data_IF_557623904342
#
_entry.id   IF_557623904342
#
_cell.length_a   1.000
_cell.length_b   1.000
_cell.length_c   1.000
_cell.angle_alpha   90.00
_cell.angle_beta   90.00
_cell.angle_gamma   90.00
#
_symmetry.space_group_name_H-M   'P 1'
#
loop_
_entity.id
_entity.type
_entity.pdbx_description
1 polymer ?
#
# COMPACT_ATOMS: atom_id res chain seq x y z
N UNK A 1 40.27 -8.08 10.82
CA UNK A 1 39.23 -7.53 11.51
C UNK A 1 37.91 -7.97 11.06
N UNK A 2 37.32 -8.62 12.22
CA UNK A 2 36.27 -9.36 12.57
C UNK A 2 35.02 -7.80 12.48
N UNK A 3 34.19 -8.34 11.23
CA UNK A 3 33.01 -7.50 11.00
C UNK A 3 32.51 -7.77 12.20
N UNK A 4 32.16 -6.85 12.93
CA UNK A 4 30.66 -6.98 13.75
C UNK A 4 29.71 -7.22 13.41
N UNK A 5 28.70 -8.21 13.65
CA UNK A 5 27.37 -8.28 13.35
C UNK A 5 26.98 -6.69 13.42
N UNK A 6 26.39 -6.13 12.33
CA UNK A 6 25.29 -5.07 12.58
C UNK A 6 24.67 -6.10 13.00
N UNK A 7 23.79 -5.19 14.31
CA UNK A 7 22.64 -5.53 14.78
C UNK A 7 21.97 -5.09 14.13
N UNK A 8 20.79 -5.72 13.73
CA UNK A 8 19.47 -5.33 12.92
C UNK A 8 18.46 -4.33 13.94
N UNK A 9 18.73 -2.98 13.77
CA UNK A 9 18.97 -2.00 14.45
C UNK A 9 17.55 -1.08 14.25
N UNK A 10 16.13 -1.26 14.97
CA UNK A 10 15.07 -0.56 14.80
C UNK A 10 15.62 0.62 15.81
N UNK A 11 14.52 1.36 15.00
CA UNK A 11 14.27 2.75 15.70
C UNK A 11 13.07 3.69 15.53
N UNK A 12 12.15 3.93 16.38
CA UNK A 12 11.26 4.72 16.01
C UNK A 12 11.60 5.92 15.76
N UNK A 13 11.35 7.12 14.66
CA UNK A 13 12.14 8.29 14.34
C UNK A 13 11.24 9.15 14.51
N UNK A 14 9.57 8.93 14.89
CA UNK A 14 8.77 10.19 15.01
C UNK A 14 7.68 9.08 15.58
N UNK A 15 6.50 9.78 16.54
CA UNK A 15 5.36 9.40 17.19
C UNK A 15 4.50 10.44 16.75
N UNK A 16 3.49 10.33 16.37
CA UNK A 16 2.33 10.85 16.06
C UNK A 16 1.58 11.32 17.05
N UNK A 17 0.89 12.80 16.61
CA UNK A 17 0.43 13.15 18.84
C UNK A 17 -1.05 13.97 17.87
N UNK A 18 -1.20 13.83 16.61
CA UNK A 18 -2.72 14.61 16.22
C UNK A 18 -3.01 15.58 16.76
N UNK A 19 -4.36 16.10 16.84
CA UNK A 19 -4.70 17.23 16.90
C UNK A 19 -4.86 17.88 15.47
N UNK A 20 -4.50 19.05 16.03
CA UNK A 20 -4.54 20.50 14.77
C UNK A 20 -3.47 20.59 14.04
N UNK A 21 -2.64 20.21 14.31
CA UNK A 21 -0.84 20.41 13.43
C UNK A 21 -0.62 19.34 13.21
N UNK A 22 -0.97 17.92 13.58
CA UNK A 22 -0.25 16.60 13.30
C UNK A 22 -1.26 15.40 12.94
N UNK A 23 -0.65 14.71 12.04
CA UNK A 23 -1.41 13.55 11.75
C UNK A 23 -1.67 12.23 12.65
N UNK A 24 -2.50 11.41 12.36
CA UNK A 24 -2.79 10.48 13.26
C UNK A 24 -2.88 9.15 12.33
N UNK A 25 -2.80 7.64 12.65
CA UNK A 25 -2.82 6.37 12.22
C UNK A 25 -2.45 6.52 10.42
N UNK A 26 -1.05 6.79 10.80
CA UNK A 26 0.21 6.37 9.10
C UNK A 26 -0.86 4.84 8.61
N UNK A 27 -1.51 4.83 8.06
CA UNK A 27 -1.97 3.72 6.91
C UNK A 27 -1.37 3.28 5.40
N UNK A 28 -0.61 3.81 5.20
CA UNK A 28 0.07 4.04 4.10
C UNK A 28 1.49 3.83 4.35
N UNK A 29 1.77 3.26 3.47
CA UNK A 29 3.54 3.20 3.21
C UNK A 29 4.27 5.08 3.16
N UNK A 30 5.65 4.99 2.54
CA UNK A 30 6.47 6.42 2.60
C UNK A 30 6.95 5.81 1.01
N UNK A 31 6.78 7.12 0.37
CA UNK A 31 7.07 7.85 -0.83
C UNK A 31 8.72 8.31 -0.68
N UNK A 32 9.64 8.38 -0.85
CA UNK A 32 11.11 8.70 -0.99
C UNK A 32 11.47 9.45 -2.30
N UNK A 33 12.18 11.09 -1.87
CA UNK A 33 11.92 11.42 -3.09
C UNK A 33 13.16 12.33 -2.82
N UNK A 34 14.67 12.59 -3.05
CA UNK A 34 15.42 13.52 -3.02
C UNK A 34 16.19 13.51 -1.70
N UNK A 35 15.54 12.12 -0.72
CA UNK A 35 16.26 12.14 0.74
C UNK A 35 15.13 12.37 1.73
N UNK A 36 14.21 12.65 0.96
CA UNK A 36 12.91 12.89 2.38
C UNK A 36 12.06 12.12 1.87
N UNK A 37 11.54 11.76 2.85
CA UNK A 37 10.46 10.78 3.26
C UNK A 37 8.84 11.60 2.68
N UNK A 38 8.19 10.91 2.37
CA UNK A 38 6.68 11.38 2.34
C UNK A 38 5.73 10.15 2.73
N UNK A 39 4.74 10.60 3.33
CA UNK A 39 3.61 9.70 3.97
C UNK A 39 2.20 10.63 4.05
N UNK A 40 1.31 9.70 4.33
CA UNK A 40 -0.42 10.04 4.77
C UNK A 40 -0.67 9.50 6.17
N UNK A 41 -1.49 10.05 6.29
CA UNK A 41 -2.38 9.86 7.80
C UNK A 41 -3.45 10.05 7.53
N UNK A 42 -4.35 8.76 8.40
CA UNK A 42 -5.51 8.36 7.80
C UNK A 42 -6.43 9.76 8.85
N UNK A 43 -5.90 10.57 9.75
CA UNK A 43 -7.10 10.87 10.68
C UNK A 43 -5.38 12.18 11.14
N UNK A 44 -6.21 12.95 11.69
CA UNK A 44 -5.10 14.21 12.22
C UNK A 44 -5.72 15.38 11.54
N UNK A 45 -5.29 16.82 12.19
CA UNK A 45 -5.44 17.59 11.61
C UNK A 45 -6.69 18.51 12.30
N UNK A 46 -7.43 19.61 12.19
CA UNK A 46 -8.51 19.96 12.96
C UNK A 46 -9.50 19.40 12.49
N UNK A 47 -10.07 18.89 11.52
CA UNK A 47 -11.21 18.11 11.06
C UNK A 47 -11.08 16.47 11.51
N UNK A 48 -9.99 15.80 11.48
CA UNK A 48 -9.49 14.82 11.32
C UNK A 48 -9.77 14.20 10.16
N UNK A 49 -9.63 15.13 9.08
CA UNK A 49 -9.35 14.45 7.98
C UNK A 49 -8.32 13.70 7.36
N UNK A 50 -7.13 14.20 7.99
CA UNK A 50 -5.80 13.19 7.52
C UNK A 50 -4.79 13.82 7.03
N UNK A 51 -3.89 13.81 7.03
CA UNK A 51 -2.56 15.18 6.49
C UNK A 51 -1.64 14.20 5.55
N UNK A 52 -1.06 15.30 4.47
CA UNK A 52 -0.44 14.78 4.00
C UNK A 52 1.52 15.41 4.69
N UNK A 53 2.26 14.13 5.18
CA UNK A 53 3.60 15.06 6.05
C UNK A 53 4.46 14.46 4.89
N UNK A 54 5.63 15.57 5.27
CA UNK A 54 7.05 14.98 4.87
C UNK A 54 8.05 14.66 6.50
N UNK A 55 8.66 13.79 6.35
CA UNK A 55 10.03 13.79 7.15
C UNK A 55 11.32 13.10 6.93
N UNK A 56 12.32 13.34 7.49
CA UNK A 56 13.92 13.55 7.41
C UNK A 56 13.68 11.72 7.67
N UNK A 57 14.76 11.48 7.42
CA UNK A 57 15.69 10.08 7.96
C UNK A 57 15.93 9.92 9.21
N UNK A 58 15.72 11.26 9.64
CA UNK A 58 15.68 11.90 11.01
C UNK A 58 15.11 11.86 12.36
N UNK A 59 13.59 11.89 11.45
CA UNK A 59 12.40 12.23 11.85
C UNK A 59 11.59 13.70 12.19
N UNK A 60 12.36 14.42 11.81
CA UNK A 60 11.73 16.00 11.67
C UNK A 60 11.16 15.59 10.70
N UNK A 61 9.23 15.61 11.14
CA UNK A 61 8.40 15.76 10.71
C UNK A 61 7.40 16.96 10.50
N UNK A 62 6.92 17.62 9.38
CA UNK A 62 5.92 18.25 9.14
C UNK A 62 4.90 18.08 8.23
N UNK A 63 3.89 18.61 8.31
CA UNK A 63 2.69 18.70 7.31
C UNK A 63 3.00 19.47 5.90
N UNK A 64 2.27 18.62 4.95
CA UNK A 64 2.49 19.23 3.62
C UNK A 64 1.38 19.93 3.58
N UNK A 65 0.02 19.04 3.64
CA UNK A 65 -1.22 19.15 3.17
C UNK A 65 -2.15 19.24 4.53
N UNK A 66 -2.86 19.24 4.99
CA UNK A 66 -3.86 19.14 5.92
C UNK A 66 -5.80 19.26 5.64
N UNK A 67 -5.95 17.68 5.20
CA UNK A 67 -7.19 17.65 4.68
C UNK A 67 -7.93 18.00 5.71
N UNK A 68 -9.39 18.53 4.76
CA UNK A 68 -10.67 19.45 5.93
C UNK A 68 -11.85 18.87 5.06
N UNK A 69 -11.49 17.45 4.41
CA UNK A 69 -13.29 17.14 4.47
C UNK A 69 -13.64 17.50 2.75
N UNK A 70 -14.99 17.43 2.85
CA UNK A 70 -15.68 17.74 1.47
C UNK A 70 -15.83 19.72 1.54
N UNK A 71 -15.17 19.82 0.27
CA UNK A 71 -15.06 19.56 -0.72
C UNK A 71 -13.63 19.25 -1.38
N UNK A 72 -12.72 19.07 -0.44
CA UNK A 72 -11.54 18.44 0.25
C UNK A 72 -11.45 17.28 0.05
N UNK A 73 -9.96 16.70 0.54
CA UNK A 73 -9.99 15.24 0.50
C UNK A 73 -10.24 14.98 1.91
N UNK A 74 -10.78 13.90 2.12
CA UNK A 74 -10.74 12.80 3.64
C UNK A 74 -9.67 11.47 3.62
N UNK A 75 -9.43 10.87 4.69
CA UNK A 75 -8.84 9.96 4.60
C UNK A 75 -7.93 9.36 3.66
N UNK A 76 -6.72 9.68 3.33
CA UNK A 76 -5.94 9.66 2.22
C UNK A 76 -4.95 8.00 2.40
N UNK A 77 -5.20 7.35 1.76
CA UNK A 77 -4.94 6.14 2.64
C UNK A 77 -2.90 6.05 2.03
N UNK A 78 -3.07 5.88 0.63
CA UNK A 78 -1.68 5.89 -0.34
C UNK A 78 -0.52 6.59 0.29
N UNK A 79 0.47 6.59 0.24
CA UNK A 79 1.44 7.41 0.48
C UNK A 79 1.70 8.56 -1.27
N UNK A 80 1.68 9.47 -1.45
CA UNK A 80 1.26 10.33 -2.54
C UNK A 80 2.81 10.24 -3.05
N UNK A 81 2.34 10.05 -4.60
CA UNK A 81 3.32 9.95 -5.74
C UNK A 81 4.10 11.43 -6.19
N UNK A 82 5.79 11.49 -6.06
CA UNK A 82 5.98 12.62 -6.83
C UNK A 82 6.41 12.75 -7.94
N UNK A 83 5.83 13.61 -8.95
CA UNK A 83 6.26 14.00 -10.21
C UNK A 83 6.42 15.18 -10.66
N UNK A 84 7.33 15.40 -11.44
CA UNK A 84 7.31 17.13 -12.05
C UNK A 84 7.05 17.94 -11.38
N UNK A 85 7.95 18.03 -9.79
CA UNK A 85 8.02 19.01 -8.66
C UNK A 85 6.49 18.95 -8.18
N UNK A 86 5.41 18.01 -8.57
CA UNK A 86 4.29 18.01 -7.47
C UNK A 86 3.85 16.88 -6.78
N UNK A 87 2.93 16.59 -6.10
CA UNK A 87 2.49 15.15 -5.62
C UNK A 87 1.02 14.84 -5.97
N UNK A 88 1.02 13.68 -6.11
CA UNK A 88 -0.45 13.29 -6.83
C UNK A 88 -0.90 12.21 -5.98
N UNK A 89 -1.67 11.84 -5.35
CA UNK A 89 -2.67 10.60 -4.61
C UNK A 89 -3.98 10.91 -4.75
N UNK A 90 -4.76 9.67 -3.97
CA UNK A 90 -6.11 9.37 -3.56
C UNK A 90 -6.90 9.74 -1.93
N UNK A 91 -7.50 9.91 -1.96
CA UNK A 91 -7.96 10.18 -0.73
C UNK A 91 -9.44 8.93 -1.03
N UNK A 92 -9.77 8.11 0.26
CA UNK A 92 -10.91 7.23 0.50
C UNK A 92 -12.68 7.97 0.48
N UNK A 93 -12.25 9.39 1.01
CA UNK A 93 -13.39 9.81 1.30
C UNK A 93 -13.26 11.32 1.02
N UNK A 94 -14.11 12.35 0.99
CA UNK A 94 -14.40 13.66 0.70
C UNK A 94 -14.07 13.68 -1.12
N UNK A 95 -14.15 15.04 -1.46
CA UNK A 95 -14.23 15.40 -2.93
C UNK A 95 -15.61 15.64 -2.90
N UNK A 96 -16.45 16.52 -3.92
CA UNK A 96 -17.67 16.40 -4.07
C UNK A 96 -19.16 16.49 -3.75
N UNK A 97 -18.71 14.49 -3.68
CA UNK A 97 -20.49 13.93 -3.41
C UNK A 97 -19.75 12.60 -2.09
N UNK A 98 -18.19 13.26 -1.61
CA UNK A 98 -18.03 12.49 -0.12
C UNK A 98 -17.52 10.95 -0.80
N UNK A 99 -17.27 10.49 -1.70
CA UNK A 99 -16.85 9.13 -2.43
C UNK A 99 -15.11 9.06 -2.89
N UNK A 100 -14.34 9.97 -2.23
CA UNK A 100 -13.10 10.11 -2.58
C UNK A 100 -13.08 11.17 -4.05
N UNK A 101 -11.41 11.11 -3.75
CA UNK A 101 -10.82 11.74 -5.08
C UNK A 101 -9.35 11.54 -5.63
N UNK A 102 -9.05 12.10 -6.48
CA UNK A 102 -7.68 11.84 -7.07
C UNK A 102 -7.06 14.18 -6.55
N UNK A 103 -6.51 14.15 -5.93
CA UNK A 103 -5.44 15.22 -5.78
C UNK A 103 -4.04 15.46 -6.25
N UNK A 104 -3.40 16.85 -6.65
CA UNK A 104 -2.60 17.29 -7.07
C UNK A 104 -2.16 18.24 -5.79
N UNK A 105 -0.95 17.91 -5.30
CA UNK A 105 -0.56 19.07 -4.26
C UNK A 105 0.61 19.53 -5.18
N UNK A 106 0.59 21.06 -5.54
CA UNK A 106 1.53 22.00 -6.13
C UNK A 106 2.57 21.83 -5.57
N UNK A 107 3.84 22.66 -6.73
CA UNK A 107 5.06 22.63 -5.47
C UNK A 107 4.99 24.15 -4.02
N UNK A 108 4.37 24.16 -4.46
CA UNK A 108 4.40 25.62 -3.79
C UNK A 108 3.03 24.77 -2.44
N UNK A 109 2.68 23.94 -2.34
CA UNK A 109 1.63 23.46 -1.20
C UNK A 109 0.62 23.49 -1.26
N UNK A 110 -0.18 24.43 -2.63
CA UNK A 110 -1.70 24.50 -3.16
C UNK A 110 -2.29 23.15 -3.61
N UNK A 111 -3.10 23.03 -3.06
CA UNK A 111 -3.89 21.66 -3.24
C UNK A 111 -4.81 21.97 -4.25
N UNK A 112 -5.38 20.84 -5.64
CA UNK A 112 -5.95 20.88 -6.14
C UNK A 112 -6.61 19.26 -6.62
N UNK A 113 -7.83 19.29 -6.63
CA UNK A 113 -8.92 18.42 -6.68
C UNK A 113 -9.21 18.05 -8.58
N UNK A 114 -8.01 17.04 -8.84
CA UNK A 114 -8.05 16.55 -9.70
C UNK A 114 -9.40 16.07 -10.76
N UNK A 115 -10.09 14.83 -10.11
CA UNK A 115 -11.40 14.45 -9.65
C UNK A 115 -12.11 14.63 -8.65
N UNK A 116 -13.47 13.89 -8.48
CA UNK A 116 -14.40 13.74 -7.49
C UNK A 116 -14.99 12.30 -8.02
N UNK A 117 -14.49 11.25 -7.64
CA UNK A 117 -15.58 10.31 -7.57
C UNK A 117 -16.94 10.18 -7.21
N UNK A 118 -17.90 9.88 -8.18
CA UNK A 118 -19.76 10.09 -8.25
C UNK A 118 -20.34 9.16 -7.54
N UNK A 119 -19.56 8.18 -7.08
CA UNK A 119 -20.20 6.58 -7.64
C UNK A 119 -20.95 5.79 -8.78
N UNK A 120 -21.78 4.84 -8.26
CA UNK A 120 -22.37 3.85 -9.30
C UNK A 120 -21.66 3.55 -10.16
N UNK A 121 -21.81 3.43 -11.57
CA UNK A 121 -20.86 3.24 -12.63
C UNK A 121 -19.40 3.72 -13.02
N UNK A 122 -19.21 4.98 -12.10
CA UNK A 122 -18.09 5.67 -11.52
C UNK A 122 -17.10 4.81 -10.90
N UNK A 123 -16.70 5.28 -9.89
CA UNK A 123 -15.82 4.79 -8.67
C UNK A 123 -16.10 4.81 -7.65
N UNK A 124 -15.70 4.66 -6.17
CA UNK A 124 -16.32 5.22 -5.08
C UNK A 124 -14.82 4.61 -3.79
N UNK A 125 -14.55 5.53 -2.85
CA UNK A 125 -13.00 5.28 -2.27
C UNK A 125 -12.17 4.63 -2.57
N UNK A 126 -10.91 5.31 -3.34
CA UNK A 126 -10.03 4.59 -3.92
C UNK A 126 -8.75 5.21 -2.80
N UNK A 127 -8.50 3.62 -2.50
CA UNK A 127 -7.65 3.45 -1.47
C UNK A 127 -6.58 2.97 -1.60
N UNK A 128 -6.48 2.55 -3.40
CA UNK A 128 -5.19 2.33 -3.95
C UNK A 128 -4.29 3.46 -4.55
N UNK A 129 -2.96 3.67 -4.26
CA UNK A 129 -2.21 4.20 -4.97
C UNK A 129 -2.72 4.84 -6.46
N UNK A 130 -1.91 5.94 -6.56
CA UNK A 130 -1.91 6.02 -8.09
C UNK A 130 -0.39 5.63 -8.86
N UNK A 131 -0.43 4.89 -9.71
CA UNK A 131 0.69 5.11 -11.00
C UNK A 131 1.03 5.80 -12.06
N UNK A 132 1.65 6.78 -12.06
CA UNK A 132 1.90 6.97 -13.71
C UNK A 132 2.61 6.34 -14.67
N UNK A 133 1.89 6.48 -16.16
CA UNK A 133 2.75 5.65 -16.42
C UNK A 133 1.72 6.26 -18.05
N UNK A 134 2.96 6.40 -18.86
CA UNK A 134 3.03 7.31 -20.06
C UNK A 134 2.20 8.53 -20.14
N UNK A 135 2.06 9.47 -18.85
CA UNK A 135 1.61 10.66 -18.93
C UNK A 135 0.11 10.62 -17.94
N UNK A 136 -0.20 9.56 -18.09
CA UNK A 136 -1.87 8.95 -17.42
C UNK A 136 -1.37 8.69 -15.95
N UNK A 137 -2.46 9.09 -15.29
CA UNK A 137 -2.58 8.44 -14.41
C UNK A 137 -3.43 7.14 -13.90
N UNK A 138 -3.06 5.81 -13.07
CA UNK A 138 -3.85 5.23 -12.93
C UNK A 138 -3.92 4.68 -11.99
N UNK A 139 -5.18 3.88 -11.27
CA UNK A 139 -5.60 3.88 -9.93
C UNK A 139 -6.74 3.04 -10.31
N UNK A 140 -6.89 2.30 -9.14
CA UNK A 140 -8.63 1.30 -8.70
C UNK A 140 -9.46 2.06 -7.25
N UNK A 141 -10.28 2.10 -7.64
CA UNK A 141 -11.81 2.28 -6.07
C UNK A 141 -11.94 0.74 -5.78
N UNK A 142 -12.49 0.92 -4.81
CA UNK A 142 -12.85 -0.27 -3.79
C UNK A 142 -14.15 -0.86 -4.35
N UNK A 143 -15.16 0.28 -4.44
CA UNK A 143 -16.25 -0.32 -4.65
C UNK A 143 -16.68 1.16 -5.96
N UNK A 144 -18.01 0.83 -6.35
CA UNK A 144 -18.40 1.88 -7.27
C UNK A 144 -18.48 0.73 -8.65
N UNK A 145 -18.58 1.27 -9.86
CA UNK A 145 -18.64 0.30 -11.09
C UNK A 145 -19.93 -0.35 -11.07
N UNK A 146 -19.96 -1.02 -12.58
CA UNK A 146 -20.97 -1.44 -13.13
C UNK A 146 -21.83 -2.75 -12.36
N UNK A 147 -21.25 -3.31 -11.06
CA UNK A 147 -21.29 -4.60 -9.92
C UNK A 147 -21.20 -3.97 -9.18
N UNK A 148 -20.96 -2.83 -8.47
CA UNK A 148 -20.52 -2.28 -6.94
C UNK A 148 -19.20 -2.89 -7.10
N UNK A 149 -18.45 -3.43 -7.15
CA UNK A 149 -17.22 -4.43 -6.27
C UNK A 149 -15.97 -3.65 -7.05
N UNK A 150 -15.87 -2.54 -7.53
CA UNK A 150 -14.34 -1.63 -7.58
C UNK A 150 -14.29 -1.13 -8.79
N UNK A 151 -13.52 -0.25 -9.33
CA UNK A 151 -12.88 -0.66 -10.79
C UNK A 151 -11.37 -0.10 -10.89
N UNK A 152 -10.87 0.31 -11.94
CA UNK A 152 -9.57 0.68 -12.79
C UNK A 152 -9.93 1.74 -13.14
N UNK A 153 -9.30 3.21 -12.70
CA UNK A 153 -9.86 4.23 -13.97
C UNK A 153 -8.08 4.65 -14.35
N UNK A 154 -8.43 5.70 -15.10
CA UNK A 154 -7.28 6.51 -15.91
C UNK A 154 -7.68 7.72 -15.38
N UNK A 155 -6.44 8.77 -15.15
CA UNK A 155 -7.04 10.02 -15.24
C UNK A 155 -5.82 11.15 -15.92
N UNK A 156 -6.17 12.19 -16.78
CA UNK A 156 -5.42 12.57 -17.11
C UNK A 156 -5.19 13.78 -15.80
N UNK A 157 -3.87 14.21 -16.33
CA UNK A 157 -3.46 15.94 -15.53
C UNK A 157 -4.26 16.84 -15.77
N UNK A 158 -5.00 16.95 -16.69
CA UNK A 158 -5.77 17.77 -17.24
C UNK A 158 -7.19 17.45 -15.88
N UNK A 159 -7.53 16.35 -15.15
CA UNK A 159 -8.38 16.00 -14.68
C UNK A 159 -9.75 15.28 -15.57
N UNK A 160 -9.55 15.32 -16.54
CA UNK A 160 -10.36 14.11 -17.52
C UNK A 160 -9.86 12.14 -16.96
N UNK A 161 -10.88 11.89 -16.02
CA UNK A 161 -11.29 10.41 -15.91
C UNK A 161 -11.84 9.59 -16.92
N UNK A 162 -11.57 8.30 -16.95
CA UNK A 162 -12.55 7.04 -17.87
C UNK A 162 -12.17 6.14 -16.48
N UNK A 163 -13.52 5.52 -16.31
CA UNK A 163 -13.44 3.79 -15.87
C UNK A 163 -12.51 3.03 -17.40
N UNK A 164 -11.77 2.55 -17.06
CA UNK A 164 -11.25 1.11 -17.87
C UNK A 164 -12.07 -0.19 -17.58
N UNK A 165 -11.79 -0.44 -16.14
CA UNK A 165 -12.89 -1.85 -16.02
C UNK A 165 -13.88 -1.69 -14.85
N UNK A 166 -15.01 -2.53 -14.98
CA UNK A 166 -15.85 -2.59 -13.68
C UNK A 166 -16.07 -3.90 -13.26
N UNK A 167 -15.31 -4.07 -11.90
CA UNK A 167 -14.67 -5.80 -11.52
C UNK A 167 -16.20 -6.46 -11.19
N UNK A 168 -16.53 -7.21 -10.73
CA UNK A 168 -17.45 -8.24 -10.39
C UNK A 168 -18.73 -9.21 -11.27
N UNK A 169 -17.74 -8.78 -12.77
CA UNK A 169 -18.27 -9.97 -13.15
C UNK A 169 -18.34 -11.43 -12.90
N UNK A 170 -18.36 -12.47 -13.32
CA UNK A 170 -18.74 -14.27 -13.11
C UNK A 170 -17.53 -14.76 -13.19
N UNK A 171 -16.16 -15.08 -12.32
CA UNK A 171 -15.19 -15.23 -12.37
C UNK A 171 -13.83 -13.82 -12.33
N UNK A 172 -14.50 -12.95 -12.53
CA UNK A 172 -13.87 -11.62 -12.14
C UNK A 172 -13.21 -11.68 -10.85
N UNK A 173 -12.01 -10.51 -10.65
CA UNK A 173 -11.72 -10.23 -9.04
C UNK A 173 -12.90 -9.09 -8.85
N UNK A 174 -13.09 -8.94 -7.56
CA UNK A 174 -13.50 -8.09 -6.84
C UNK A 174 -12.89 -7.04 -5.76
N UNK A 175 -13.23 -5.99 -5.63
CA UNK A 175 -12.84 -5.27 -4.77
C UNK A 175 -10.60 -4.78 -4.67
N UNK A 176 -10.41 -4.19 -6.44
CA UNK A 176 -9.40 -4.34 -6.37
C UNK A 176 -8.60 -3.35 -5.55
N UNK A 177 -7.81 -3.31 -5.17
CA UNK A 177 -6.89 -2.78 -3.55
C UNK A 177 -5.50 -2.40 -3.93
N UNK A 178 -4.94 -2.90 -4.56
CA UNK A 178 -3.22 -2.72 -4.81
C UNK A 178 -3.46 -1.35 -5.65
N UNK A 179 -1.90 -0.53 -5.52
CA UNK A 179 -1.29 0.10 -6.44
C UNK A 179 -1.10 -0.21 -7.81
N UNK A 180 -1.62 0.01 -8.95
CA UNK A 180 -1.15 -0.98 -9.99
C UNK A 180 0.24 -0.82 -10.45
N UNK A 181 1.10 -1.69 -11.15
CA UNK A 181 2.33 -1.87 -11.44
C UNK A 181 2.40 -2.02 -13.05
N UNK A 182 2.89 -1.11 -13.51
CA UNK A 182 3.74 -1.03 -15.30
C UNK A 182 4.74 -2.02 -15.34
N UNK A 183 4.27 -2.97 -16.30
CA UNK A 183 5.11 -3.10 -16.89
C UNK A 183 5.08 -3.81 -18.37
N UNK A 184 6.16 -3.67 -19.14
CA UNK A 184 6.36 -3.79 -20.93
C UNK A 184 4.54 -2.96 -21.30
N UNK A 185 3.53 -3.46 -21.50
CA UNK A 185 2.58 -2.55 -21.99
C UNK A 185 1.08 -2.69 -21.38
N UNK A 186 1.61 -3.57 -20.06
CA UNK A 186 0.69 -4.27 -19.43
C UNK A 186 0.77 -3.08 -17.59
N UNK A 187 -0.66 -2.99 -17.36
CA UNK A 187 -0.62 -2.65 -16.31
C UNK A 187 -1.50 -4.10 -15.05
N UNK A 188 -0.21 -4.32 -14.46
CA UNK A 188 -0.84 -5.31 -13.33
C UNK A 188 -1.10 -5.01 -11.82
N UNK A 189 -2.53 -5.59 -11.20
CA UNK A 189 -2.72 -5.54 -10.03
C UNK A 189 -3.66 -6.84 -9.41
N UNK A 190 -3.90 -6.54 -8.50
CA UNK A 190 -4.63 -7.74 -7.38
C UNK A 190 -5.99 -6.95 -7.02
N UNK A 191 -7.13 -7.55 -6.85
CA UNK A 191 -8.45 -7.87 -6.66
C UNK A 191 -8.31 -8.75 -5.27
N UNK A 192 -9.28 -8.24 -3.61
CA UNK A 192 -8.81 -8.95 -3.06
C UNK A 192 -9.93 -9.88 -2.18
N UNK A 193 -10.98 -9.58 -2.77
CA UNK A 193 -12.35 -10.79 -3.57
C UNK A 193 -12.58 -11.04 -4.81
N UNK A 194 -13.68 -12.14 -5.10
CA UNK A 194 -13.46 -12.46 -6.26
C UNK A 194 -12.77 -13.90 -6.72
N UNK A 195 -12.57 -13.75 -8.31
CA UNK A 195 -12.00 -14.97 -8.93
C UNK A 195 -12.77 -16.17 -8.97
N UNK A 196 -12.42 -17.31 -9.49
CA UNK A 196 -12.76 -18.50 -9.85
C UNK A 196 -13.49 -19.31 -8.37
N UNK A 197 -12.49 -18.85 -7.43
CA UNK A 197 -12.70 -19.39 -6.10
C UNK A 197 -12.79 -18.48 -4.61
N UNK A 198 -13.08 -17.51 -5.05
CA UNK A 198 -13.82 -16.22 -4.17
C UNK A 198 -12.37 -15.72 -3.42
N UNK A 199 -11.39 -16.40 -3.19
CA UNK A 199 -9.96 -15.75 -2.60
C UNK A 199 -9.54 -15.19 -3.63
N UNK A 200 -9.65 -14.05 -4.04
CA UNK A 200 -9.37 -12.35 -4.91
C UNK A 200 -8.57 -13.35 -5.95
N UNK A 201 -7.96 -12.10 -7.11
CA UNK A 201 -7.35 -12.53 -8.26
C UNK A 201 -5.82 -11.67 -8.20
N UNK A 202 -5.15 -12.23 -9.44
CA UNK A 202 -4.20 -11.08 -9.98
C UNK A 202 -4.70 -11.13 -11.24
N UNK A 203 -4.25 -9.94 -11.86
CA UNK A 203 -4.93 -9.45 -12.76
C UNK A 203 -3.95 -8.59 -13.96
N UNK A 204 -3.87 -8.80 -15.38
CA UNK A 204 -3.84 -7.26 -16.06
C UNK A 204 -4.55 -7.10 -16.63
N UNK A 205 -4.10 -5.35 -16.86
CA UNK A 205 -5.18 -4.47 -17.85
C UNK A 205 -4.30 -3.73 -19.03
N UNK A 206 -4.98 -3.68 -19.70
CA UNK A 206 -4.50 -2.92 -20.78
C UNK A 206 -4.54 -1.52 -20.75
N UNK A 207 -3.52 -0.12 -21.12
CA UNK A 207 -3.98 1.12 -21.09
C UNK A 207 -5.38 1.34 -21.95
N UNK A 208 -6.29 0.82 -22.56
CA UNK A 208 -7.41 0.39 -23.16
C UNK A 208 -8.22 -0.12 -22.28
N UNK A 209 -8.40 -0.58 -21.43
CA UNK A 209 -9.30 -1.45 -20.25
C UNK A 209 -9.89 -2.84 -21.00
N UNK A 210 -8.50 -3.77 -21.53
CA UNK A 210 -8.71 -4.93 -21.88
C UNK A 210 -8.05 -5.50 -20.36
N UNK A 211 -8.95 -6.01 -19.41
CA UNK A 211 -8.71 -6.72 -17.89
C UNK A 211 -8.35 -8.27 -18.33
N UNK A 212 -7.36 -8.94 -17.89
CA UNK A 212 -7.33 -10.52 -18.07
C UNK A 212 -6.87 -11.10 -16.48
N UNK A 213 -7.27 -11.41 -15.61
CA UNK A 213 -7.39 -12.37 -14.77
C UNK A 213 -6.10 -13.86 -15.00
N UNK A 214 -4.87 -13.57 -14.56
CA UNK A 214 -3.93 -14.49 -14.67
C UNK A 214 -4.03 -15.63 -13.01
N UNK A 215 -4.54 -15.41 -12.19
CA UNK A 215 -4.64 -16.03 -11.01
C UNK A 215 -5.83 -16.22 -10.24
N UNK A 216 -6.50 -17.34 -9.53
CA UNK A 216 -7.66 -17.17 -8.89
C UNK A 216 -7.14 -17.80 -7.76
N UNK A 217 -6.67 -17.15 -6.53
CA UNK A 217 -6.57 -17.67 -5.26
C UNK A 217 -7.60 -18.39 -4.86
N UNK A 218 -7.69 -19.51 -3.40
CA UNK A 218 -8.42 -20.33 -3.14
C UNK A 218 -8.72 -20.95 -3.28
N UNK A 219 -8.35 -21.89 -4.97
CA UNK A 219 -8.78 -23.15 -5.07
C UNK A 219 -7.74 -24.36 -5.17
N UNK A 220 -6.57 -24.36 -4.19
CA UNK A 220 -5.87 -25.06 -3.54
C UNK A 220 -5.92 -25.28 -2.32
N UNK A 221 -5.67 -26.62 -1.63
CA UNK A 221 -5.39 -26.44 0.19
C UNK A 221 -4.05 -25.54 0.00
N UNK A 222 -3.58 -24.77 1.08
CA UNK A 222 -2.26 -24.16 1.29
C UNK A 222 -1.93 -23.07 0.09
N UNK A 223 -3.16 -22.44 -0.66
CA UNK A 223 -3.03 -21.23 -1.54
C UNK A 223 -3.45 -20.24 -0.32
N UNK A 224 -2.95 -18.85 -0.92
CA UNK A 224 -3.30 -17.61 -0.79
C UNK A 224 -4.56 -17.20 -0.27
N UNK A 225 -4.91 -16.17 0.04
CA UNK A 225 -6.41 -15.34 -0.32
C UNK A 225 -6.12 -13.88 0.25
N UNK A 226 -6.95 -13.59 -0.18
CA UNK A 226 -6.79 -12.16 0.20
C UNK A 226 -5.61 -10.82 -0.54
N UNK A 227 -5.03 -11.20 -1.52
CA UNK A 227 -3.79 -10.39 -1.93
C UNK A 227 -4.32 -9.07 -1.74
N UNK A 228 -3.33 -8.63 -1.58
CA UNK A 228 -3.11 -7.35 -0.57
C UNK A 228 -1.55 -6.52 -1.38
N UNK A 229 -0.74 -7.16 -1.56
CA UNK A 229 0.51 -6.57 -1.95
C UNK A 229 0.56 -6.22 -2.98
N UNK A 230 1.21 -5.06 -3.26
CA UNK A 230 1.80 -4.57 -4.70
C UNK A 230 2.77 -5.30 -5.44
N UNK A 231 2.89 -6.17 -6.55
CA UNK A 231 3.50 -6.98 -7.23
C UNK A 231 4.90 -6.40 -7.35
N UNK A 232 6.01 -6.78 -7.28
CA UNK A 232 7.34 -6.44 -7.19
C UNK A 232 8.09 -7.57 -8.46
N UNK A 233 8.62 -6.63 -9.18
CA UNK A 233 9.30 -7.77 -10.25
C UNK A 233 10.98 -8.11 -9.97
N UNK A 234 10.77 -9.08 -9.76
CA UNK A 234 12.69 -9.76 -9.95
C UNK A 234 12.81 -10.44 -10.90
N UNK A 235 13.80 -10.86 -11.62
CA UNK A 235 14.08 -12.04 -12.19
C UNK A 235 13.28 -12.46 -13.84
N UNK A 236 12.27 -11.71 -13.88
CA UNK A 236 11.14 -12.21 -14.86
C UNK A 236 10.02 -12.35 -13.94
N UNK A 237 9.78 -12.75 -13.14
CA UNK A 237 8.55 -13.65 -12.06
C UNK A 237 7.89 -11.92 -11.45
N UNK A 238 6.88 -12.48 -11.15
CA UNK A 238 6.24 -11.14 -10.05
C UNK A 238 5.87 -11.69 -8.42
N UNK A 239 6.87 -11.01 -7.22
CA UNK A 239 6.22 -11.38 -5.90
C UNK A 239 5.54 -10.31 -5.11
N UNK A 240 4.65 -11.27 -4.77
CA UNK A 240 3.49 -10.35 -3.80
C UNK A 240 3.41 -11.05 -2.26
N UNK A 241 2.14 -10.66 -1.87
CA UNK A 241 1.75 -11.45 -0.56
C UNK A 241 0.16 -11.55 -0.67
N UNK A 242 -0.40 -12.38 0.32
CA UNK A 242 -1.52 -12.29 0.78
C UNK A 242 -1.69 -12.07 2.02
N UNK A 243 -2.94 -11.11 2.36
CA UNK A 243 -3.08 -11.11 3.83
C UNK A 243 -3.78 -12.60 4.46
N UNK A 244 -4.22 -13.53 3.72
CA UNK A 244 -4.89 -15.13 4.38
C UNK A 244 -4.60 -15.80 3.50
N UNK A 245 -4.87 -17.04 4.19
CA UNK A 245 -4.55 -18.18 3.60
C UNK A 245 -3.08 -19.31 3.93
N UNK A 246 -2.43 -19.50 2.95
CA UNK A 246 -1.06 -20.27 3.70
C UNK A 246 -1.20 -21.77 3.91
N UNK A 247 -0.62 -22.29 4.52
CA UNK A 247 -0.55 -23.54 5.54
C UNK A 247 -1.10 -23.17 6.73
N UNK A 248 -1.14 -21.74 7.39
CA UNK A 248 -1.54 -21.58 8.65
C UNK A 248 -2.96 -20.50 8.88
N UNK A 249 -3.06 -20.52 7.45
CA UNK A 249 -3.91 -19.10 7.87
C UNK A 249 -4.02 -17.71 7.80
N UNK A 250 -2.57 -17.56 8.24
CA UNK A 250 -2.10 -16.04 8.37
C UNK A 250 -1.20 -15.34 7.27
N UNK A 251 -1.44 -15.52 6.25
CA UNK A 251 -1.03 -15.12 4.95
C UNK A 251 0.34 -15.93 4.17
N UNK A 252 0.64 -15.37 2.93
CA UNK A 252 1.89 -15.95 1.92
C UNK A 252 2.45 -14.92 1.52
N UNK A 253 3.67 -15.36 1.29
CA UNK A 253 4.63 -14.59 0.34
C UNK A 253 4.95 -15.73 -0.84
N UNK A 254 4.19 -15.13 -2.36
CA UNK A 254 4.07 -16.10 -3.26
C UNK A 254 5.10 -15.23 -4.55
N UNK A 255 4.86 -16.17 -5.49
CA UNK A 255 5.44 -15.75 -7.03
C UNK A 255 4.68 -16.15 -7.87
N UNK A 256 4.12 -15.22 -8.85
CA UNK A 256 3.52 -15.79 -10.09
C UNK A 256 4.46 -14.84 -11.24
N UNK A 257 4.65 -16.44 -12.48
CA UNK A 257 4.78 -15.98 -13.91
C UNK A 257 4.15 -14.69 -14.88
N UNK A 258 4.50 -14.40 -15.66
CA UNK A 258 3.31 -13.45 -16.43
C UNK A 258 2.33 -14.46 -17.02
N UNK A 259 2.54 -15.50 -17.25
CA UNK A 259 1.39 -16.84 -17.77
C UNK A 259 0.94 -17.26 -16.79
N UNK A 260 0.64 -16.72 -15.63
CA UNK A 260 -0.48 -17.03 -14.05
C UNK A 260 -0.24 -18.16 -13.47
N UNK A 261 1.05 -18.86 -13.88
CA UNK A 261 1.69 -20.04 -12.69
C UNK A 261 2.26 -19.42 -11.66
N UNK A 262 1.43 -19.53 -10.36
CA UNK A 262 1.85 -19.15 -9.30
C UNK A 262 2.41 -20.23 -8.40
N UNK A 263 3.37 -19.88 -7.67
CA UNK A 263 3.57 -20.79 -6.26
C UNK A 263 3.77 -19.94 -5.09
N UNK A 264 3.26 -20.69 -4.11
CA UNK A 264 3.75 -20.07 -2.66
C UNK A 264 5.11 -20.65 -2.58
N UNK A 265 5.88 -19.20 -1.51
CA UNK A 265 7.40 -19.59 -1.38
C UNK A 265 7.39 -19.55 0.13
N UNK A 266 6.18 -19.23 0.88
CA UNK A 266 6.32 -19.05 2.13
C UNK A 266 4.80 -18.96 2.80
N UNK A 267 4.57 -19.50 3.69
CA UNK A 267 3.11 -19.58 4.59
C UNK A 267 3.51 -19.15 5.75
N UNK A 268 2.76 -17.76 6.19
CA UNK A 268 3.39 -16.87 7.88
C UNK A 268 2.54 -17.98 8.58
N UNK A 269 3.55 -18.00 10.08
CA UNK A 269 2.55 -18.24 11.08
C UNK A 269 3.57 -18.87 12.44
N UNK A 270 2.86 -19.02 13.44
CA UNK A 270 3.59 -19.33 15.11
C UNK A 270 4.29 -17.04 15.22
N UNK A 271 5.87 -17.34 15.18
CA UNK A 271 6.40 -16.16 15.62
C UNK A 271 6.91 -15.23 14.63
N UNK A 272 6.16 -15.62 13.13
CA UNK A 272 6.45 -15.26 11.97
C UNK A 272 5.84 -13.91 11.95
N UNK A 273 6.24 -12.82 11.21
CA UNK A 273 5.05 -11.68 10.74
C UNK A 273 3.98 -12.25 10.07
N UNK A 274 2.39 -11.77 10.69
CA UNK A 274 1.09 -12.28 10.24
C UNK A 274 0.77 -11.10 9.16
N UNK A 275 -0.57 -11.28 8.85
CA UNK A 275 -1.03 -10.61 7.68
C UNK A 275 -0.62 -9.86 7.45
N UNK A 276 0.38 -10.10 6.34
CA UNK A 276 0.85 -9.25 5.12
C UNK A 276 0.08 -7.80 4.66
N UNK A 277 -0.20 -6.80 4.89
CA UNK A 277 -1.55 -5.90 4.56
C UNK A 277 -0.79 -5.21 3.17
N UNK A 278 0.33 -5.26 2.77
CA UNK A 278 0.97 -4.66 1.64
C UNK A 278 2.25 -5.18 0.55
N UNK A 279 2.66 -4.59 0.00
CA UNK A 279 3.62 -5.49 -0.89
C UNK A 279 5.15 -5.37 -0.30
N UNK A 280 5.74 -6.18 -0.56
CA UNK A 280 7.25 -6.67 -0.59
C UNK A 280 8.05 -5.48 -1.24
N UNK A 281 9.39 -5.06 -0.45
CA UNK A 281 10.70 -4.29 -1.31
C UNK A 281 11.99 -4.75 -1.59
N UNK A 282 12.11 -5.10 -2.51
CA UNK A 282 12.91 -5.95 -3.07
C UNK A 282 14.47 -5.08 -3.00
N UNK A 283 15.65 -5.46 -2.06
CA UNK A 283 16.98 -4.75 -1.98
C UNK A 283 17.88 -6.22 -1.58
N UNK A 284 18.91 -6.18 -2.39
CA UNK A 284 20.14 -7.11 -2.20
C UNK A 284 19.80 -8.57 -1.94
N UNK A 285 19.33 -8.62 -3.19
CA UNK A 285 18.81 -10.29 -3.20
C UNK A 285 17.42 -11.01 -2.20
N UNK A 286 17.13 -10.02 -1.16
CA UNK A 286 16.11 -10.55 -0.54
C UNK A 286 14.86 -9.49 -0.21
N UNK A 287 14.02 -9.85 -0.18
CA UNK A 287 12.95 -9.46 -0.15
C UNK A 287 12.18 -8.49 1.77
N UNK A 288 11.97 -7.04 1.66
CA UNK A 288 11.08 -6.69 2.77
C UNK A 288 10.09 -6.56 3.30
N UNK A 289 9.74 -6.66 3.99
CA UNK A 289 8.11 -6.45 4.51
C UNK A 289 7.78 -5.86 5.76
N UNK A 290 6.53 -6.02 5.97
CA UNK A 290 5.70 -5.84 7.51
C UNK A 290 4.81 -6.60 7.60
N UNK A 291 4.21 -7.37 9.00
CA UNK A 291 2.73 -8.09 8.88
C UNK A 291 2.38 -7.43 10.15
N UNK A 292 1.06 -7.31 9.98
CA UNK A 292 -0.14 -6.88 10.26
C UNK A 292 -0.05 -7.35 12.34
N UNK A 293 0.16 -8.06 11.90
CA UNK A 293 0.26 -9.03 13.10
C UNK A 293 1.12 -9.98 13.34
N UNK A 294 1.28 -10.68 14.43
CA UNK A 294 2.19 -11.61 14.31
C UNK A 294 3.43 -10.84 15.15
N UNK A 295 4.59 -11.77 15.27
CA UNK A 295 5.87 -11.63 15.99
C UNK A 295 5.73 -11.71 17.32
N UNK A 296 6.39 -11.47 18.52
CA UNK A 296 6.40 -11.68 20.08
C UNK A 296 5.54 -11.66 20.56
N UNK A 297 4.80 -9.74 20.77
CA UNK A 297 3.36 -9.79 21.37
C UNK A 297 2.46 -9.17 20.23
N UNK A 298 2.53 -10.45 18.91
CA UNK A 298 1.20 -9.77 17.91
C UNK A 298 0.91 -8.68 17.62
N UNK A 299 1.77 -7.52 17.82
CA UNK A 299 1.36 -6.25 17.32
C UNK A 299 2.01 -6.16 16.41
N UNK A 300 2.41 -6.83 15.56
CA UNK A 300 3.27 -7.12 13.82
C UNK A 300 4.63 -7.10 14.03
N UNK A 301 5.20 -7.19 13.01
CA UNK A 301 6.61 -7.10 12.40
C UNK A 301 7.07 -7.15 11.54
N UNK A 302 8.30 -6.62 11.47
CA UNK A 302 8.98 -6.04 9.95
C UNK A 302 9.89 -7.24 9.85
N UNK A 303 10.21 -8.19 8.59
CA UNK A 303 10.30 -9.28 8.35
C UNK A 303 11.18 -9.30 7.21
N UNK A 304 12.29 -10.19 7.05
CA UNK A 304 13.27 -10.26 5.80
C UNK A 304 12.89 -11.50 4.75
N UNK A 305 13.00 -12.09 3.99
CA UNK A 305 12.98 -13.27 3.31
C UNK A 305 13.87 -13.34 1.79
N UNK A 306 14.87 -14.31 2.18
CA UNK A 306 15.62 -14.28 0.79
C UNK A 306 15.16 -15.13 -0.01
N UNK A 307 15.74 -15.24 -0.84
CA UNK A 307 15.08 -15.88 -2.77
C UNK A 307 14.90 -17.46 -2.38
N UNK A 308 15.18 -18.35 -1.40
CA UNK A 308 14.72 -19.78 -0.86
C UNK A 308 13.34 -19.57 -0.58
N UNK A 309 12.56 -18.66 -0.02
CA UNK A 309 11.39 -18.84 1.06
C UNK A 309 12.05 -18.58 2.15
N UNK A 310 13.09 -18.72 3.15
CA UNK A 310 13.27 -18.71 4.12
C UNK A 310 13.09 -17.13 5.14
N UNK A 311 12.20 -17.23 5.87
CA UNK A 311 11.71 -15.49 6.13
C UNK A 311 12.47 -15.68 7.46
N UNK A 312 13.00 -14.41 8.09
CA UNK A 312 13.45 -13.97 9.37
C UNK A 312 12.49 -12.77 9.96
N UNK A 313 12.09 -12.67 10.88
CA UNK A 313 11.71 -11.44 11.77
C UNK A 313 13.02 -10.56 12.28
N UNK A 314 13.01 -9.40 11.72
CA UNK A 314 13.86 -8.31 11.74
C UNK A 314 13.30 -7.26 13.34
N UNK A 315 11.99 -7.20 13.28
CA UNK A 315 12.01 -6.77 14.61
C UNK A 315 10.52 -7.07 14.73
N UNK A 316 9.89 -6.84 16.20
CA UNK A 316 8.71 -7.52 16.35
C UNK A 316 8.14 -6.21 17.37
N UNK A 317 7.06 -5.94 16.50
CA UNK A 317 6.65 -4.58 17.78
C UNK A 317 6.24 -4.91 19.14
N UNK A 318 5.80 -4.10 20.03
CA UNK A 318 5.31 -4.15 21.31
C UNK A 318 4.47 -3.23 21.48
N UNK A 319 3.27 -3.05 20.72
CA UNK A 319 2.36 -1.71 20.94
C UNK A 319 3.15 -0.75 22.07
N UNK A 320 4.44 -0.39 22.66
CA UNK A 320 4.69 0.51 23.19
C UNK A 320 5.01 2.11 22.26
N UNK A 321 6.17 2.33 22.89
CA UNK A 321 7.16 3.64 21.98
C UNK A 321 7.65 2.97 20.82
N UNK A 322 7.29 1.65 20.46
CA UNK A 322 7.99 1.42 19.07
C UNK A 322 7.01 1.10 17.95
N UNK A 323 5.67 1.49 18.67
CA UNK A 323 4.40 0.98 17.40
C UNK A 323 3.95 -0.07 17.91
N UNK A 324 2.49 -0.22 16.74
CA UNK A 324 1.91 -1.48 16.63
C UNK A 324 1.68 -1.43 14.75
N UNK A 325 0.59 -2.55 14.32
CA UNK A 325 0.52 -2.80 13.35
C UNK A 325 0.91 -1.94 12.38
N UNK A 326 2.19 -2.65 11.85
CA UNK A 326 2.89 -1.46 10.84
C UNK A 326 1.83 -2.19 9.22
N UNK A 327 1.66 -1.42 8.98
CA UNK A 327 1.26 -1.23 7.60
C UNK A 327 1.66 0.13 6.38
N UNK A 328 1.87 -0.62 4.82
CA UNK A 328 2.32 -0.13 3.78
C UNK A 328 3.83 -1.00 3.62
N UNK A 329 3.87 -0.75 2.50
CA UNK A 329 5.26 -1.42 1.82
C UNK A 329 6.38 -0.65 2.55
N UNK A 330 7.35 -0.91 2.69
CA UNK A 330 8.81 -0.33 3.39
C UNK A 330 9.60 0.78 1.94
N UNK A 331 10.25 2.02 2.84
CA UNK A 331 10.88 1.99 1.34
C UNK A 331 12.36 2.24 1.93
N UNK A 332 13.59 2.56 0.72
CA UNK A 332 14.77 2.84 1.03
C UNK A 332 15.53 3.68 1.14
N UNK A 333 15.92 4.92 2.46
CA UNK A 333 16.65 5.80 2.21
C UNK A 333 17.39 5.54 3.57
N UNK A 334 19.02 6.69 3.05
CA UNK A 334 20.13 6.48 3.20
C UNK A 334 20.57 5.25 4.23
N UNK A 335 20.76 4.01 3.56
CA UNK A 335 21.14 2.81 3.59
C UNK A 335 20.46 2.14 4.83
N UNK A 336 18.91 2.21 4.98
CA UNK A 336 17.55 2.00 5.96
C UNK A 336 16.59 2.06 5.17
N UNK A 337 16.07 0.93 5.79
CA UNK A 337 14.47 1.02 5.30
C UNK A 337 14.07 1.42 6.55
N UNK A 338 12.54 2.27 5.98
CA UNK A 338 11.43 2.91 6.64
C UNK A 338 10.67 2.52 6.19
N UNK A 339 8.89 2.84 7.47
CA UNK A 339 8.19 2.18 7.14
C UNK A 339 6.92 3.15 8.28
N UNK A 340 6.23 2.66 8.17
CA UNK A 340 4.78 3.15 9.71
C UNK A 340 4.30 2.12 10.39
N UNK A 341 3.70 2.36 11.09
CA UNK A 341 2.99 1.45 12.32
C UNK A 341 1.73 2.63 12.35
N UNK A 342 0.77 1.81 12.31
CA UNK A 342 -0.41 2.89 12.14
C UNK A 342 -1.30 2.82 14.06
N UNK A 343 -0.61 2.13 14.84
CA UNK A 343 -1.14 2.26 16.32
C UNK A 343 0.31 2.58 17.35
N UNK A 344 0.29 2.65 18.37
CA UNK A 344 1.18 2.36 19.60
C UNK A 344 2.13 3.89 18.97
N UNK A 345 3.54 3.99 20.11
CA UNK A 345 4.43 5.34 19.72
C UNK A 345 3.64 5.98 21.29
N UNK A 346 4.20 7.45 21.32
CA UNK A 346 4.02 8.25 22.63
C UNK A 346 2.40 8.47 22.93
N UNK A 347 1.63 8.23 21.94
CA UNK A 347 0.57 8.85 21.95
C UNK A 347 -0.84 7.75 21.35
N UNK A 348 0.09 6.77 21.29
CA UNK A 348 -0.98 5.70 20.28
C UNK A 348 -1.51 5.30 19.31
N UNK A 349 -1.16 6.86 18.51
CA UNK A 349 -1.92 7.01 17.07
C UNK A 349 -0.64 6.72 15.96
N UNK A 350 0.34 6.06 16.41
CA UNK A 350 0.98 5.89 15.46
C UNK A 350 2.58 6.16 15.43
N UNK A 351 3.56 5.35 14.77
CA UNK A 351 4.88 5.77 14.68
C UNK A 351 5.40 5.74 13.26
N UNK A 352 6.33 6.53 12.89
CA UNK A 352 7.13 6.52 11.68
C UNK A 352 8.77 5.72 12.32
N UNK A 353 8.94 4.62 11.61
CA UNK A 353 10.62 3.68 11.92
C UNK A 353 11.17 3.86 10.97
N UNK A 354 12.36 3.03 11.65
CA UNK A 354 13.53 2.53 10.70
C UNK A 354 14.07 1.77 10.87
N UNK A 355 14.67 0.87 10.45
CA UNK A 355 15.01 -0.66 10.53
C UNK A 355 16.47 -0.61 9.24
N UNK A 356 17.79 -1.43 9.52
CA UNK A 356 18.61 -1.56 8.96
C UNK A 356 18.29 -2.99 8.31
N UNK A 357 18.74 -3.10 7.00
CA UNK A 357 18.17 -4.04 5.95
C UNK A 357 19.30 -5.70 6.12
#
# INVERSE_FOLDING_TARGET
LATRPVRDSFTAIYSFRGGSGDGAYPNGGLTEALGVLFGTTAGGGPTGAGTIYETSTSGAESPVHIFTGDPDGDDPWPPPIKRDGAMYGTTAGGGTANLGAVYEIGRHGGEHILYSFQGGSDGQTPIAGLMKYRGIFYGATLYGGTYSDGTVFAVTPSGKEHVLHSFGASGDGQNPYTTLFARSSLLYGTAVNGGAYGGGTVFTITPSGTETTLYSFGGASGDGVSPRGVPVAVGGELYATTEFGGAYGQGTIYKITTAGQEQVLHSFGGSDAEDPTDGLYYYNRAFYGTGYQGGTSAEGAVFKMDLSGKERVLHSFTGGSDGAHPWGTLVFANHALYGTASLGGSSGIGTIFRVNP
#
